data_IF_219039309399
#
_entry.id   IF_219039309399
#
_cell.length_a   1.000
_cell.length_b   1.000
_cell.length_c   1.000
_cell.angle_alpha   90.00
_cell.angle_beta   90.00
_cell.angle_gamma   90.00
#
_symmetry.space_group_name_H-M   'P 1'
#
loop_
_entity.id
_entity.type
_entity.pdbx_description
1 polymer ?
#
# COMPACT_ATOMS: atom_id res chain seq x y z
N UNK A 1 -15.21 -15.33 -29.58
CA UNK A 1 -15.11 -13.88 -28.52
C UNK A 1 -15.40 -13.97 -27.50
N UNK A 2 -14.34 -14.37 -26.34
CA UNK A 2 -14.92 -14.86 -24.64
C UNK A 2 -15.59 -13.81 -24.10
N UNK A 3 -16.03 -13.28 -23.62
CA UNK A 3 -17.09 -12.46 -22.60
C UNK A 3 -16.76 -12.14 -21.60
N UNK A 4 -15.13 -11.83 -21.38
CA UNK A 4 -14.87 -11.34 -19.87
C UNK A 4 -15.32 -10.96 -18.59
N UNK A 5 -16.58 -11.03 -18.64
CA UNK A 5 -17.12 -10.22 -16.94
C UNK A 5 -15.64 -10.45 -15.98
N UNK A 6 -15.83 -9.24 -15.82
CA UNK A 6 -14.31 -8.53 -15.01
C UNK A 6 -15.33 -9.79 -13.38
N UNK A 7 -14.22 -10.88 -13.43
CA UNK A 7 -14.92 -11.37 -12.33
C UNK A 7 -13.51 -11.18 -11.24
N UNK A 8 -14.84 -10.99 -10.12
CA UNK A 8 -14.27 -9.87 -8.71
C UNK A 8 -13.06 -11.31 -8.17
N UNK A 9 -11.94 -11.55 -8.36
CA UNK A 9 -10.99 -11.86 -7.67
C UNK A 9 -11.03 -12.34 -6.30
N UNK A 10 -11.12 -13.59 -5.48
CA UNK A 10 -11.63 -14.09 -3.98
C UNK A 10 -10.08 -13.06 -3.33
N UNK A 11 -10.53 -12.57 -2.09
CA UNK A 11 -9.71 -11.93 -1.65
C UNK A 11 -8.33 -12.90 -1.47
N UNK A 12 -8.35 -14.03 -0.48
CA UNK A 12 -7.33 -14.92 -0.53
C UNK A 12 -6.45 -15.33 -1.69
N UNK A 13 -6.85 -15.54 -2.96
CA UNK A 13 -5.88 -15.16 -3.83
C UNK A 13 -5.41 -13.86 -4.34
N UNK A 14 -5.86 -12.61 -4.38
CA UNK A 14 -5.36 -11.43 -3.82
C UNK A 14 -4.00 -11.46 -2.98
N UNK A 15 -4.44 -11.53 -1.91
CA UNK A 15 -3.23 -11.61 -0.86
C UNK A 15 -2.13 -12.61 -1.13
N UNK A 16 -2.74 -13.99 -2.04
CA UNK A 16 -1.49 -14.92 -2.38
C UNK A 16 -0.87 -14.46 -3.81
N UNK A 17 -1.17 -13.32 -4.69
CA UNK A 17 -0.34 -12.93 -5.84
C UNK A 17 0.45 -11.64 -5.07
N UNK A 18 -0.05 -10.96 -3.82
CA UNK A 18 0.72 -10.13 -2.99
C UNK A 18 1.61 -10.77 -2.10
N UNK A 19 2.30 -11.78 -1.98
CA UNK A 19 2.60 -12.83 -1.44
C UNK A 19 2.92 -12.30 0.33
N UNK A 20 1.76 -12.20 0.55
CA UNK A 20 1.17 -11.81 2.01
C UNK A 20 0.75 -13.04 2.43
N UNK A 21 0.60 -14.22 1.61
CA UNK A 21 0.08 -15.43 1.90
C UNK A 21 0.93 -16.27 1.29
N UNK A 22 1.35 -17.52 1.83
CA UNK A 22 1.82 -19.15 0.53
C UNK A 22 0.70 -19.27 0.12
N UNK A 23 0.54 -19.89 -0.56
CA UNK A 23 -0.51 -21.15 -1.32
C UNK A 23 -0.70 -22.56 -0.15
N UNK A 24 -0.02 -22.93 0.84
CA UNK A 24 -0.05 -23.38 1.83
C UNK A 24 -0.99 -23.01 3.23
N UNK A 25 -0.05 -21.22 3.32
CA UNK A 25 -1.26 -21.01 4.05
C UNK A 25 -2.31 -20.64 3.61
N UNK A 26 -2.78 -20.41 2.53
CA UNK A 26 -4.11 -19.95 2.02
C UNK A 26 -4.93 -21.33 2.10
N UNK A 27 -4.53 -22.34 1.34
CA UNK A 27 -5.09 -23.82 1.20
C UNK A 27 -5.26 -24.21 2.62
N UNK A 28 -4.46 -23.92 3.76
CA UNK A 28 -4.98 -24.36 5.24
C UNK A 28 -6.31 -23.66 5.68
N UNK A 29 -6.15 -22.33 4.95
CA UNK A 29 -7.47 -21.37 5.63
C UNK A 29 -8.50 -21.58 5.36
N UNK A 30 -8.78 -21.79 3.35
CA UNK A 30 -9.79 -22.31 2.93
C UNK A 30 -10.59 -23.46 3.74
N UNK A 31 -9.25 -24.54 3.91
CA UNK A 31 -9.78 -25.69 4.68
C UNK A 31 -10.56 -25.90 5.74
N UNK A 32 -10.37 -24.66 6.36
CA UNK A 32 -11.36 -24.42 7.59
C UNK A 32 -12.31 -23.69 7.46
N UNK A 33 -12.06 -22.53 6.76
CA UNK A 33 -13.77 -21.60 5.77
C UNK A 33 -14.27 -22.80 5.55
N UNK A 34 -14.06 -23.87 4.69
CA UNK A 34 -14.88 -25.30 4.54
C UNK A 34 -15.90 -25.65 5.38
N UNK A 35 -15.03 -26.31 6.60
CA UNK A 35 -15.21 -26.71 7.87
C UNK A 35 -16.50 -25.11 8.86
N UNK A 36 -16.32 -24.65 9.14
CA UNK A 36 -16.45 -23.24 10.01
C UNK A 36 -17.56 -22.16 9.16
N UNK A 37 -17.21 -21.87 7.82
CA UNK A 37 -18.17 -20.90 7.24
C UNK A 37 -17.63 -19.40 7.62
N UNK A 38 -16.59 -19.14 7.81
CA UNK A 38 -15.41 -18.01 8.70
C UNK A 38 -15.30 -17.31 7.14
N UNK A 39 -14.86 -15.84 7.37
CA UNK A 39 -14.31 -14.98 6.22
C UNK A 39 -12.92 -15.33 6.23
N UNK A 40 -12.90 -15.75 5.22
CA UNK A 40 -10.95 -16.20 4.38
C UNK A 40 -9.85 -15.27 5.32
N UNK A 41 -10.22 -13.51 5.05
CA UNK A 41 -9.37 -12.20 6.20
C UNK A 41 -9.43 -13.14 7.35
N UNK A 42 -10.26 -12.99 7.86
CA UNK A 42 -10.46 -13.42 9.25
C UNK A 42 -10.19 -14.67 9.88
N UNK A 43 -10.04 -15.87 9.24
CA UNK A 43 -8.72 -17.03 9.51
C UNK A 43 -7.87 -16.67 9.24
N UNK A 44 -7.65 -15.92 8.50
CA UNK A 44 -5.81 -15.83 7.99
C UNK A 44 -5.26 -15.00 8.96
N UNK A 45 -6.18 -13.98 9.26
CA UNK A 45 -5.46 -13.18 10.98
C UNK A 45 -5.83 -14.17 12.21
N UNK A 46 -6.69 -14.47 12.34
CA UNK A 46 -6.31 -16.14 13.06
C UNK A 46 -5.77 -16.75 13.38
N UNK A 47 -5.30 -17.41 12.14
CA UNK A 47 -3.70 -18.29 12.09
C UNK A 47 -2.61 -17.61 12.11
N UNK A 48 -2.67 -16.03 12.61
CA UNK A 48 -1.12 -15.37 12.40
C UNK A 48 -0.62 -14.73 11.41
N UNK A 49 -1.46 -15.52 10.01
CA UNK A 49 -0.76 -15.36 8.67
C UNK A 49 -0.75 -13.77 8.27
N UNK A 50 -1.65 -12.80 8.52
CA UNK A 50 -1.56 -11.83 8.34
C UNK A 50 -2.07 -10.62 9.13
N UNK A 51 -1.93 -9.42 9.84
CA UNK A 51 -2.74 -8.52 10.28
C UNK A 51 -4.21 -8.23 9.90
N UNK A 52 -4.80 -7.66 10.99
CA UNK A 52 -5.97 -7.71 10.65
C UNK A 52 -6.25 -6.27 10.17
N UNK A 53 -5.19 -5.46 9.42
CA UNK A 53 -5.41 -4.19 8.84
C UNK A 53 -5.05 -4.60 7.42
N UNK A 54 -3.93 -5.48 7.02
CA UNK A 54 -3.94 -6.12 5.98
C UNK A 54 -5.60 -6.87 5.48
N UNK A 55 -6.14 -7.56 5.88
CA UNK A 55 -7.22 -7.98 5.42
C UNK A 55 -8.40 -7.48 5.33
N UNK A 56 -8.28 -6.14 6.64
CA UNK A 56 -9.22 -5.13 5.79
C UNK A 56 -8.97 -4.22 4.66
N UNK A 57 -7.87 -3.95 4.63
CA UNK A 57 -7.59 -3.22 3.45
C UNK A 57 -8.00 -3.80 2.17
N UNK A 58 -7.51 -5.08 1.81
CA UNK A 58 -7.81 -5.89 0.58
C UNK A 58 -9.08 -6.11 0.70
N UNK A 59 -10.20 -6.34 1.79
CA UNK A 59 -11.26 -6.65 1.16
C UNK A 59 -12.27 -5.13 1.19
N UNK A 60 -11.60 -4.35 1.64
CA UNK A 60 -12.57 -2.93 1.89
C UNK A 60 -11.86 -1.69 0.48
N UNK A 61 -10.63 -1.88 0.51
CA UNK A 61 -10.06 -0.46 -0.09
C UNK A 61 -9.55 -1.33 -1.65
N UNK A 62 -9.12 -2.33 -1.73
CA UNK A 62 -8.42 -2.83 -2.83
C UNK A 62 -9.10 -2.68 -3.98
N UNK A 63 -9.94 -3.58 -3.91
CA UNK A 63 -10.81 -3.60 -5.38
C UNK A 63 -11.52 -1.46 -5.93
N UNK A 64 -11.69 -0.92 -5.37
CA UNK A 64 -11.85 0.32 -5.10
C UNK A 64 -10.77 0.87 -5.37
N UNK A 65 -9.70 1.04 -5.10
CA UNK A 65 -8.72 1.66 -5.65
C UNK A 65 -7.84 0.75 -6.67
N UNK A 66 -7.76 -0.08 -7.30
CA UNK A 66 -7.32 -0.55 -8.98
C UNK A 66 -8.04 -0.24 -9.41
N UNK A 67 -9.20 0.98 -9.59
CA UNK A 67 -9.73 0.92 -10.12
C UNK A 67 -10.36 2.68 -10.74
N UNK A 68 -9.45 3.36 -9.92
CA UNK A 68 -9.61 4.72 -9.34
C UNK A 68 -8.53 5.27 -10.49
N UNK A 69 -8.88 6.61 -11.31
CA UNK A 69 -7.90 7.10 -11.78
C UNK A 69 -6.92 8.35 -11.26
N UNK A 70 -7.21 8.71 -10.20
CA UNK A 70 -6.20 9.35 -9.07
C UNK A 70 -5.68 8.32 -7.63
N UNK A 71 -4.73 8.31 -7.74
CA UNK A 71 -3.52 7.52 -6.94
C UNK A 71 -3.23 7.92 -5.85
N UNK A 72 -2.69 7.86 -4.81
CA UNK A 72 -2.16 8.26 -3.26
C UNK A 72 -0.86 7.26 -3.38
N UNK A 73 0.50 8.22 -3.47
CA UNK A 73 1.99 7.95 -3.26
C UNK A 73 2.02 6.58 -2.72
N UNK A 74 2.44 5.52 -3.26
CA UNK A 74 2.74 4.19 -2.44
C UNK A 74 3.06 3.68 -1.43
N UNK A 75 3.74 4.99 -0.53
CA UNK A 75 3.57 4.98 1.08
C UNK A 75 2.18 4.94 1.75
N UNK A 76 1.98 5.61 1.21
CA UNK A 76 -0.01 5.85 1.21
C UNK A 76 -0.67 4.11 2.14
N UNK A 77 -0.78 3.89 0.81
CA UNK A 77 -1.32 2.18 0.77
C UNK A 77 -0.62 1.50 1.75
N UNK A 78 0.48 1.02 1.38
CA UNK A 78 1.34 0.01 2.14
C UNK A 78 1.12 0.30 3.72
N UNK A 79 1.30 1.51 4.43
CA UNK A 79 0.69 2.50 5.59
C UNK A 79 -0.66 1.44 6.16
N UNK A 80 -1.67 1.89 5.30
CA UNK A 80 -3.05 1.68 5.35
C UNK A 80 -3.46 0.25 5.34
N UNK A 81 -2.55 -0.52 4.89
CA UNK A 81 -2.22 -1.67 4.32
C UNK A 81 -1.64 -2.91 5.58
N UNK A 82 -1.14 -2.03 6.75
CA UNK A 82 -0.38 -2.39 8.00
C UNK A 82 0.96 -2.78 7.81
N UNK A 83 1.75 -2.63 6.05
CA UNK A 83 2.88 -3.47 5.65
C UNK A 83 3.93 -2.68 5.75
N UNK A 84 3.59 -0.30 6.21
CA UNK A 84 4.44 -0.15 7.02
C UNK A 84 3.80 0.66 7.82
N UNK A 85 4.81 1.24 8.52
CA UNK A 85 4.12 2.24 10.01
C UNK A 85 4.52 3.54 9.73
N UNK A 86 4.34 4.42 10.24
CA UNK A 86 4.59 5.94 10.38
C UNK A 86 5.88 6.18 10.57
N UNK A 87 6.86 5.30 11.49
CA UNK A 87 8.08 5.43 11.91
C UNK A 87 8.97 4.91 10.62
N UNK A 88 8.90 3.94 9.66
CA UNK A 88 9.69 2.89 8.57
C UNK A 88 9.40 4.49 7.64
N UNK A 89 7.96 4.84 7.33
CA UNK A 89 7.64 5.69 6.48
C UNK A 89 9.00 6.94 6.50
N UNK A 90 8.75 7.57 8.13
CA UNK A 90 9.55 8.58 8.19
C UNK A 90 11.05 8.32 7.66
N UNK A 91 11.42 7.38 8.43
CA UNK A 91 12.70 6.65 8.46
C UNK A 91 13.46 7.03 6.75
N UNK A 92 12.62 6.42 5.76
CA UNK A 92 12.53 6.19 4.78
C UNK A 92 12.59 8.26 4.01
N UNK A 93 11.58 8.98 4.37
CA UNK A 93 11.65 9.96 3.90
C UNK A 93 13.08 10.91 4.47
N UNK A 94 13.78 10.72 5.77
CA UNK A 94 14.74 11.20 5.82
C UNK A 94 15.87 10.96 5.60
N UNK A 95 16.43 9.60 5.00
CA UNK A 95 16.96 9.19 4.18
C UNK A 95 17.44 9.77 2.61
N UNK A 96 15.94 10.18 2.15
CA UNK A 96 16.29 10.48 0.85
C UNK A 96 15.86 11.98 0.82
N UNK A 97 16.12 12.82 1.83
CA UNK A 97 16.82 14.11 2.10
C UNK A 97 17.72 14.67 2.41
N UNK A 98 19.01 13.22 2.50
CA UNK A 98 20.30 12.93 3.22
C UNK A 98 21.39 13.06 2.29
N UNK A 99 20.70 12.08 1.26
CA UNK A 99 21.18 11.11 0.09
C UNK A 99 21.75 11.65 -1.33
N UNK A 100 22.77 11.35 -1.56
CA UNK A 100 23.45 11.25 -2.97
C UNK A 100 22.65 10.82 -4.46
N UNK A 101 21.88 10.20 -3.89
CA UNK A 101 21.22 9.10 -4.83
C UNK A 101 19.82 8.84 -4.24
N UNK A 102 18.37 8.94 -5.52
CA UNK A 102 17.34 8.80 -4.87
C UNK A 102 16.89 7.45 -5.35
N UNK A 103 16.37 7.00 -4.31
CA UNK A 103 15.62 5.27 -4.10
C UNK A 103 13.97 5.88 -4.09
N UNK A 104 13.14 4.78 -4.51
CA UNK A 104 11.48 5.02 -4.41
C UNK A 104 11.71 4.13 -3.37
N UNK A 105 10.66 4.55 -2.46
CA UNK A 105 9.97 4.64 -1.18
C UNK A 105 9.93 3.09 -0.79
N UNK A 106 9.01 2.33 -1.94
CA UNK A 106 8.59 0.83 -2.01
C UNK A 106 10.23 0.20 -2.00
N UNK A 107 11.01 0.25 -3.05
CA UNK A 107 12.33 -0.33 -2.86
C UNK A 107 13.24 -0.28 -1.59
N UNK A 108 13.00 1.16 -1.21
CA UNK A 108 13.86 1.65 -0.05
C UNK A 108 13.56 0.30 1.06
N UNK A 109 12.06 -0.01 1.44
CA UNK A 109 11.22 -0.66 2.36
C UNK A 109 11.62 -1.91 2.20
N UNK A 110 11.95 -2.60 0.61
CA UNK A 110 12.31 -3.54 0.23
C UNK A 110 14.01 -4.01 0.54
N UNK A 111 14.90 -3.19 0.42
CA UNK A 111 15.94 -3.22 0.60
C UNK A 111 15.90 -3.47 2.18
N UNK A 112 15.69 -2.72 3.12
CA UNK A 112 15.54 -2.84 4.65
C UNK A 112 14.74 -3.92 4.91
N UNK A 113 14.33 -4.96 4.49
CA UNK A 113 13.38 -5.86 4.52
C UNK A 113 11.95 -5.57 5.24
N UNK A 114 11.29 -4.75 5.28
CA UNK A 114 9.98 -4.25 6.05
C UNK A 114 9.05 -4.95 5.46
N UNK A 115 9.26 -4.95 3.66
CA UNK A 115 8.09 -5.50 2.90
C UNK A 115 8.68 -6.30 1.72
N UNK A 116 8.02 -7.19 1.37
CA UNK A 116 8.88 -8.35 0.28
C UNK A 116 9.15 -7.18 -1.62
N UNK A 117 9.92 -7.66 -1.91
CA UNK A 117 10.05 -6.90 -2.89
C UNK A 117 8.62 -7.48 -4.16
N UNK A 118 8.47 -9.19 -3.96
CA UNK A 118 7.10 -9.34 -4.58
C UNK A 118 5.99 -8.24 -4.70
N UNK A 119 6.14 -7.86 -3.21
CA UNK A 119 4.94 -7.17 -2.40
C UNK A 119 4.90 -6.02 -3.26
N UNK A 120 5.59 -5.41 -3.00
CA UNK A 120 5.54 -3.84 -4.29
C UNK A 120 5.87 -4.16 -5.30
N UNK A 121 6.22 -4.56 -6.07
CA UNK A 121 5.42 -5.14 -7.58
C UNK A 121 4.27 -5.37 -7.52
N UNK A 122 3.84 -6.15 -7.04
CA UNK A 122 2.24 -6.40 -6.87
C UNK A 122 1.66 -5.25 -6.98
N UNK A 123 1.95 -4.05 -5.66
CA UNK A 123 1.00 -2.74 -6.00
C UNK A 123 1.23 -1.45 -6.94
N UNK A 124 2.57 -1.76 -7.16
CA UNK A 124 3.05 -1.13 -8.37
C UNK A 124 2.41 -1.28 -9.40
N UNK A 125 2.56 -3.01 -9.83
CA UNK A 125 1.95 -3.16 -11.13
C UNK A 125 -0.03 -2.81 -11.47
N UNK A 126 -0.85 -3.11 -10.14
CA UNK A 126 -1.96 -2.86 -9.92
C UNK A 126 -2.39 -1.56 -9.73
N UNK A 127 -1.59 -0.78 -9.23
CA UNK A 127 -1.81 0.97 -9.03
C UNK A 127 -1.22 1.76 -9.83
N UNK A 128 -0.08 1.37 -10.31
CA UNK A 128 0.78 1.97 -11.35
C UNK A 128 1.57 1.43 -12.01
N UNK A 129 0.86 0.99 -13.56
CA UNK A 129 1.09 0.22 -14.24
C UNK A 129 2.11 0.79 -15.40
N UNK A 130 1.74 2.01 -15.13
CA UNK A 130 2.97 2.63 -15.83
C UNK A 130 4.16 3.41 -15.38
N UNK A 131 4.59 2.83 -14.22
CA UNK A 131 5.88 2.76 -13.74
C UNK A 131 6.51 1.52 -13.08
N UNK A 132 5.80 0.45 -13.25
CA UNK A 132 6.28 -0.63 -13.31
C UNK A 132 7.38 -1.58 -13.98
N UNK A 133 7.52 -0.56 -15.08
CA UNK A 133 9.10 -0.55 -16.02
C UNK A 133 10.12 0.57 -15.72
N UNK A 134 9.61 1.57 -14.65
CA UNK A 134 10.91 2.61 -14.55
C UNK A 134 11.83 2.05 -13.52
N UNK A 135 13.31 2.17 -13.97
CA UNK A 135 13.80 1.95 -12.63
C UNK A 135 13.76 2.46 -11.28
N UNK A 136 14.21 1.67 -9.77
CA UNK A 136 13.46 1.89 -8.84
C UNK A 136 14.85 3.75 -8.13
N UNK A 137 15.51 3.67 -8.62
CA UNK A 137 17.07 4.72 -8.57
C UNK A 137 16.51 5.76 -9.31
N UNK A 138 15.11 6.05 -10.27
CA UNK A 138 14.99 7.39 -10.76
C UNK A 138 13.93 8.41 -9.83
N UNK A 139 14.06 9.29 -10.16
CA UNK A 139 13.11 10.72 -9.96
C UNK A 139 12.11 10.53 -10.57
N UNK A 140 10.21 10.30 -9.76
CA UNK A 140 9.24 10.09 -10.59
C UNK A 140 9.67 11.48 -11.20
N UNK A 141 9.13 11.36 -12.81
CA UNK A 141 8.39 12.69 -13.45
C UNK A 141 7.25 13.52 -12.85
N UNK A 142 7.43 14.16 -12.36
CA UNK A 142 6.74 15.19 -11.87
C UNK A 142 5.57 15.18 -12.76
N UNK A 143 4.33 14.39 -12.44
CA UNK A 143 2.95 14.97 -13.60
C UNK A 143 2.83 16.89 -12.69
N UNK A 144 2.83 16.63 -14.32
CA UNK A 144 2.73 18.27 -13.98
C UNK A 144 1.05 18.73 -14.13
N UNK A 145 1.11 18.66 -13.13
CA UNK A 145 -0.71 19.23 -12.98
C UNK A 145 -0.65 20.61 -13.44
N UNK A 146 -0.71 21.36 -14.71
CA UNK A 146 -1.44 22.66 -14.10
C UNK A 146 -1.50 23.63 -13.77
N UNK A 147 -1.00 23.67 -12.55
CA UNK A 147 -1.34 25.04 -11.90
C UNK A 147 -1.85 26.22 -12.53
N UNK A 148 -3.46 26.13 -13.10
CA UNK A 148 -3.52 27.57 -13.58
C UNK A 148 -3.97 28.36 -11.97
N UNK A 149 -3.52 29.05 -11.93
CA UNK A 149 -3.53 30.19 -10.84
C UNK A 149 -4.15 30.27 -9.53
N UNK A 150 -3.27 30.22 -8.71
CA UNK A 150 -3.25 31.46 -7.61
C UNK A 150 -1.76 31.10 -6.94
N UNK A 151 -1.00 32.40 -6.80
CA UNK A 151 -0.14 31.97 -6.03
C UNK A 151 -0.28 31.74 -4.30
N UNK A 152 0.87 31.17 -4.02
CA UNK A 152 1.47 31.53 -2.44
C UNK A 152 1.81 30.43 -2.39
N UNK A 153 3.46 30.76 -2.53
CA UNK A 153 4.79 29.89 -1.86
C UNK A 153 4.24 28.94 -0.59
N UNK A 154 4.96 27.51 -0.84
CA UNK A 154 6.02 27.25 -1.06
C UNK A 154 6.88 27.30 0.12
N UNK A 155 6.28 26.92 1.53
CA UNK A 155 6.98 26.57 2.48
C UNK A 155 6.24 25.60 3.54
N UNK A 156 6.18 24.82 4.07
CA UNK A 156 5.55 24.10 4.74
C UNK A 156 4.44 24.41 6.07
N UNK A 157 3.39 23.59 5.94
CA UNK A 157 2.06 23.45 6.77
C UNK A 157 2.57 23.10 8.27
N UNK A 158 3.09 23.32 9.23
CA UNK A 158 3.45 23.11 10.58
C UNK A 158 1.96 22.78 11.45
N UNK A 159 1.31 21.98 11.15
CA UNK A 159 0.20 21.77 12.03
C UNK A 159 0.35 21.70 13.42
N UNK A 160 0.63 22.31 14.39
CA UNK A 160 0.29 21.93 16.14
C UNK A 160 -0.32 23.35 16.16
N UNK A 161 -1.83 24.25 15.95
CA UNK A 161 -2.54 24.79 17.38
C UNK A 161 -2.71 23.97 18.04
N UNK A 162 -2.61 24.15 19.18
CA UNK A 162 -3.84 23.71 20.28
C UNK A 162 -3.55 24.40 21.66
N UNK A 163 -4.16 25.77 21.41
CA UNK A 163 -4.31 26.35 22.31
C UNK A 163 -5.86 26.16 23.08
N UNK A 164 -6.50 25.20 24.20
CA UNK A 164 -7.02 25.94 25.02
C UNK A 164 -6.46 26.27 26.39
N UNK A 165 -7.33 27.60 26.59
CA UNK A 165 -7.51 27.74 27.73
C UNK A 165 -8.37 27.41 28.87
N UNK A 166 -8.30 28.20 29.81
CA UNK A 166 -9.00 27.60 31.52
C UNK A 166 -8.49 27.11 32.46
N UNK A 167 -7.80 27.78 33.52
CA UNK A 167 -8.61 28.86 33.90
C UNK A 167 -8.94 29.03 35.42
N UNK A 168 -9.08 30.33 36.53
CA UNK A 168 -8.67 29.98 37.75
C UNK A 168 -7.63 30.65 38.46
#
# INVERSE_FOLDING_TARGET
MVDRKPTRKPLGEILRQANLVSPTQLEEALLEQSRTKGRIGEILVKRGCIKQETADFFAQDWIHLVTQKEKQPLGHYLKQAGLLDDEQINTIIGEQNEGKLWIRLGALAALKGWVKQSTIDFFVEHLYPEQASESPFTKPKSSRKKSKGLGLKGIWIPLLKNSQDQGT
#
